data_IF_698396736235
#
_entry.id   IF_698396736235
#
_cell.length_a   1.000
_cell.length_b   1.000
_cell.length_c   1.000
_cell.angle_alpha   90.00
_cell.angle_beta   90.00
_cell.angle_gamma   90.00
#
_symmetry.space_group_name_H-M   'P 1'
#
loop_
_entity.id
_entity.type
_entity.pdbx_description
1 polymer ?
#
# COMPACT_ATOMS: atom_id res chain seq x y z
N UNK A 1 17.18 28.43 2.44
CA UNK A 1 17.20 27.07 2.05
C UNK A 1 15.61 26.98 1.61
N UNK A 2 15.35 26.91 0.67
CA UNK A 2 13.60 26.27 -0.39
C UNK A 2 12.88 25.06 0.27
N UNK A 3 12.30 25.64 1.17
CA UNK A 3 11.09 24.71 2.36
C UNK A 3 10.13 24.03 1.55
N UNK A 4 10.80 23.22 1.06
CA UNK A 4 10.19 22.29 -0.11
C UNK A 4 9.70 21.13 0.38
N UNK A 5 8.21 20.80 0.85
CA UNK A 5 8.06 19.16 1.23
C UNK A 5 8.76 18.58 0.55
N UNK A 6 9.19 17.14 1.60
CA UNK A 6 9.66 15.95 1.20
C UNK A 6 8.84 14.93 0.88
N UNK A 7 8.95 14.24 0.22
CA UNK A 7 8.21 12.79 -0.15
C UNK A 7 9.32 11.51 0.55
N UNK A 8 8.23 10.75 1.32
CA UNK A 8 9.39 9.67 2.00
C UNK A 8 8.77 8.50 1.20
N UNK A 9 10.02 7.86 0.42
CA UNK A 9 9.55 6.49 -0.02
C UNK A 9 10.09 5.09 1.37
N UNK A 10 8.37 4.83 1.14
CA UNK A 10 8.60 3.37 2.42
C UNK A 10 8.81 2.43 1.40
N UNK A 11 9.91 1.40 1.12
CA UNK A 11 9.71 0.17 1.18
C UNK A 11 9.76 -0.64 1.97
N UNK A 12 8.43 -1.57 1.79
CA UNK A 12 7.98 -3.02 2.21
C UNK A 12 8.62 -3.91 1.62
N UNK A 13 9.81 -4.67 2.04
CA UNK A 13 10.48 -5.58 1.52
C UNK A 13 10.76 -6.95 2.42
N UNK A 14 10.86 -8.18 1.20
CA UNK A 14 11.29 -9.20 1.44
C UNK A 14 12.71 -9.06 1.87
N UNK A 15 13.62 -9.08 0.82
CA UNK A 15 14.70 -8.86 0.94
C UNK A 15 15.41 -7.89 -0.32
N UNK A 16 15.44 -7.82 -1.15
CA UNK A 16 15.66 -6.59 -2.67
C UNK A 16 14.60 -5.97 -3.04
N UNK A 17 14.86 -4.69 -3.83
CA UNK A 17 14.22 -3.84 -4.68
C UNK A 17 14.56 -4.89 -6.74
N UNK A 18 13.19 -5.40 -6.77
CA UNK A 18 13.72 -5.86 -7.92
C UNK A 18 14.14 -5.19 -9.55
N UNK A 19 13.75 -4.29 -9.05
CA UNK A 19 14.07 -3.16 -10.66
C UNK A 19 15.03 -1.81 -9.87
N UNK A 20 16.07 -2.27 -9.07
CA UNK A 20 17.03 -1.14 -8.19
C UNK A 20 17.69 -0.48 -9.45
N UNK A 21 17.79 -0.84 -10.91
CA UNK A 21 18.38 0.20 -11.36
C UNK A 21 17.36 1.63 -12.06
N UNK A 22 16.17 1.15 -11.97
CA UNK A 22 15.38 1.81 -12.00
C UNK A 22 14.67 2.90 -11.21
N UNK A 23 14.50 2.61 -10.06
CA UNK A 23 14.44 3.51 -8.86
C UNK A 23 16.30 4.27 -8.62
N UNK A 24 17.15 4.27 -8.91
CA UNK A 24 18.27 4.44 -8.70
C UNK A 24 18.38 6.00 -9.94
N UNK A 25 17.92 5.56 -11.12
CA UNK A 25 17.46 6.55 -11.82
C UNK A 25 16.20 7.61 -11.63
N UNK A 26 15.56 7.15 -10.69
CA UNK A 26 14.18 7.85 -10.23
C UNK A 26 15.19 8.84 -9.64
N UNK A 27 15.77 8.72 -8.56
CA UNK A 27 16.25 9.10 -7.78
C UNK A 27 17.60 10.48 -7.93
N UNK A 28 18.48 9.69 -8.83
CA UNK A 28 19.02 10.77 -9.35
C UNK A 28 18.70 12.11 -10.35
N UNK A 29 17.14 12.21 -10.49
CA UNK A 29 16.69 13.08 -10.93
C UNK A 29 16.53 14.24 -9.79
N UNK A 30 16.50 13.89 -8.80
CA UNK A 30 15.99 14.67 -7.35
C UNK A 30 17.46 15.64 -7.41
N UNK A 31 17.37 16.90 -8.08
CA UNK A 31 18.02 18.11 -7.82
C UNK A 31 17.75 18.81 -6.66
N UNK A 32 16.60 18.71 -6.04
CA UNK A 32 16.10 20.05 -4.57
C UNK A 32 16.05 18.96 -3.46
N UNK A 33 17.08 17.78 -3.76
CA UNK A 33 16.86 16.70 -2.10
C UNK A 33 15.51 16.57 -1.54
N UNK A 34 14.67 16.83 -2.12
CA UNK A 34 13.18 16.45 -2.05
C UNK A 34 12.60 15.25 -1.46
N UNK A 35 13.13 13.98 -1.82
CA UNK A 35 12.57 12.76 -1.43
C UNK A 35 13.89 12.36 -0.05
N UNK A 36 13.19 10.99 0.89
CA UNK A 36 14.15 10.52 2.10
C UNK A 36 13.21 9.20 1.36
N UNK A 37 14.47 8.48 2.09
CA UNK A 37 14.31 6.88 2.04
C UNK A 37 13.97 6.18 3.49
N UNK A 38 12.91 4.94 3.51
CA UNK A 38 13.24 4.15 4.73
C UNK A 38 12.74 2.79 4.15
N UNK A 39 12.83 1.90 4.76
CA UNK A 39 12.69 0.76 4.72
C UNK A 39 12.55 0.07 5.34
N UNK A 40 11.56 -1.34 5.37
CA UNK A 40 11.73 -2.35 6.32
C UNK A 40 11.93 -4.01 5.34
N UNK A 41 12.91 -4.55 5.73
CA UNK A 41 13.56 -5.75 5.22
C UNK A 41 13.43 -6.78 6.12
N UNK A 42 12.97 -7.82 5.38
CA UNK A 42 12.79 -9.18 6.37
C UNK A 42 13.34 -9.53 6.62
N UNK A 43 14.01 -10.08 5.38
CA UNK A 43 16.08 -10.79 4.95
C UNK A 43 16.77 -9.98 4.61
N UNK A 44 17.97 -9.46 5.17
CA UNK A 44 19.02 -8.69 4.73
C UNK A 44 19.89 -9.72 3.36
N UNK A 45 20.25 -9.47 2.47
CA UNK A 45 21.66 -10.57 1.37
C UNK A 45 22.25 -9.68 0.73
N UNK A 46 23.06 -10.10 -0.06
CA UNK A 46 23.74 -9.70 -1.43
C UNK A 46 23.50 -8.83 -2.30
N UNK A 47 22.11 -9.22 -2.49
CA UNK A 47 20.90 -8.62 -3.34
C UNK A 47 20.14 -7.45 -2.52
N UNK A 48 20.34 -6.91 -1.47
CA UNK A 48 20.01 -5.90 -1.13
C UNK A 48 20.93 -4.37 -0.92
N UNK A 49 20.00 -3.44 -1.94
CA UNK A 49 20.93 -2.29 -2.39
C UNK A 49 21.42 -1.92 -0.88
N UNK A 50 22.65 -1.24 -1.02
CA UNK A 50 22.95 -0.50 -0.22
C UNK A 50 22.21 0.90 0.90
N UNK A 51 21.70 1.63 0.02
CA UNK A 51 20.42 2.80 -0.03
C UNK A 51 19.57 2.00 0.56
N UNK A 52 19.19 0.84 0.71
CA UNK A 52 17.78 0.18 1.34
C UNK A 52 18.57 0.12 2.65
N UNK A 53 19.37 -0.65 2.90
CA UNK A 53 19.77 -1.35 4.06
C UNK A 53 20.48 -0.40 5.06
N UNK A 54 20.87 1.27 4.92
CA UNK A 54 21.41 1.93 5.32
C UNK A 54 19.78 3.00 6.09
N UNK A 55 18.66 2.69 5.58
CA UNK A 55 17.43 3.46 5.64
C UNK A 55 16.93 2.53 6.22
N UNK A 56 17.26 1.04 7.03
CA UNK A 56 16.57 0.50 7.31
C UNK A 56 15.62 0.41 8.65
N UNK A 57 14.92 0.24 8.90
CA UNK A 57 13.59 0.18 10.27
C UNK A 57 13.93 -0.89 11.14
N UNK A 58 13.67 -0.86 12.37
CA UNK A 58 13.95 -2.23 13.13
C UNK A 58 12.66 -3.34 12.29
N UNK A 59 13.19 -4.03 12.11
CA UNK A 59 12.76 -5.41 11.42
C UNK A 59 11.17 -5.97 12.26
N UNK A 60 9.95 -6.31 12.06
CA UNK A 60 8.86 -6.84 12.27
C UNK A 60 8.52 -8.20 11.64
N UNK A 61 8.42 -8.97 12.65
CA UNK A 61 8.27 -10.83 11.57
C UNK A 61 6.70 -10.60 10.93
N UNK A 62 6.89 -10.44 9.82
CA UNK A 62 5.56 -9.91 8.81
C UNK A 62 5.61 -11.65 8.14
N UNK A 63 4.11 -11.76 7.96
CA UNK A 63 3.40 -12.84 6.88
C UNK A 63 2.81 -11.95 5.94
N UNK A 64 2.40 -12.75 5.14
CA UNK A 64 1.38 -12.36 3.70
C UNK A 64 0.12 -12.31 4.21
N UNK A 65 -0.59 -11.64 4.11
CA UNK A 65 -1.91 -11.19 4.86
C UNK A 65 -2.61 -10.99 6.24
N UNK A 66 -1.36 -10.61 7.20
CA UNK A 66 -1.17 -10.76 8.53
C UNK A 66 -1.06 -9.10 8.70
N UNK A 67 -2.03 -9.11 10.21
CA UNK A 67 -1.63 -7.82 10.63
C UNK A 67 -0.59 -7.03 10.88
N UNK A 68 0.68 -8.17 10.97
CA UNK A 68 1.57 -7.39 11.61
C UNK A 68 2.64 -6.29 9.77
N UNK A 69 1.94 -6.52 9.09
CA UNK A 69 1.97 -5.90 7.60
C UNK A 69 1.94 -4.30 7.65
N UNK A 70 0.93 -4.25 8.36
CA UNK A 70 0.82 -2.93 9.06
C UNK A 70 1.94 -2.27 10.08
N UNK A 71 2.25 -3.65 11.10
CA UNK A 71 3.06 -3.27 12.15
C UNK A 71 5.00 -2.57 11.06
N UNK A 72 5.25 -3.29 10.37
CA UNK A 72 6.19 -2.66 9.29
C UNK A 72 6.17 -1.78 9.00
N UNK A 73 4.97 -1.56 8.34
CA UNK A 73 5.03 -0.23 7.81
C UNK A 73 4.41 1.16 8.56
N UNK A 74 4.04 1.12 9.85
CA UNK A 74 4.24 1.87 11.10
C UNK A 74 5.69 2.14 11.75
N UNK A 75 6.32 1.14 11.60
CA UNK A 75 7.91 1.53 12.20
C UNK A 75 8.54 2.48 10.84
N UNK A 76 8.08 2.60 9.52
CA UNK A 76 8.85 3.53 8.68
C UNK A 76 8.35 4.41 8.53
N UNK A 77 7.02 4.37 8.59
CA UNK A 77 6.34 5.99 9.46
C UNK A 77 6.55 6.79 10.33
N UNK A 78 6.83 5.59 11.41
CA UNK A 78 7.36 6.72 12.91
C UNK A 78 8.86 6.89 12.68
N UNK A 79 9.48 5.93 12.04
CA UNK A 79 10.97 6.87 12.03
C UNK A 79 11.14 8.28 10.51
N UNK A 80 10.27 7.76 9.55
CA UNK A 80 9.57 8.99 9.15
C UNK A 80 9.44 10.19 9.05
N UNK A 81 8.50 10.40 10.29
CA UNK A 81 7.30 11.31 10.84
C UNK A 81 8.61 12.17 11.37
N UNK A 82 9.68 11.83 11.84
CA UNK A 82 11.33 12.67 12.95
C UNK A 82 11.52 13.69 11.94
N UNK A 83 11.40 13.26 10.78
CA UNK A 83 12.12 14.74 9.78
C UNK A 83 10.32 15.46 9.67
N UNK A 84 10.68 16.61 9.82
CA UNK A 84 9.24 17.10 9.23
C UNK A 84 9.16 17.84 8.58
N UNK A 85 9.98 17.78 7.53
CA UNK A 85 10.02 18.24 5.89
C UNK A 85 8.71 17.28 5.19
N UNK A 86 9.17 15.59 5.62
CA UNK A 86 8.22 15.22 5.28
C UNK A 86 7.08 15.06 5.02
N UNK A 87 6.13 15.03 3.82
CA UNK A 87 5.11 15.52 4.19
C UNK A 87 3.75 14.69 3.43
N UNK A 88 4.42 13.74 2.91
CA UNK A 88 3.90 12.55 1.87
C UNK A 88 4.76 11.13 2.28
N UNK A 89 4.27 10.33 2.29
CA UNK A 89 4.34 9.10 2.53
C UNK A 89 4.32 7.71 1.54
N UNK A 90 4.95 7.54 0.31
CA UNK A 90 4.62 6.51 -0.29
C UNK A 90 4.57 4.88 0.32
N UNK A 91 4.22 4.23 0.33
CA UNK A 91 4.10 2.81 0.66
C UNK A 91 4.18 2.61 -0.80
N UNK A 92 5.58 0.65 -0.60
CA UNK A 92 5.90 0.62 -1.88
C UNK A 92 6.21 -0.79 -1.77
N UNK A 93 6.02 -1.80 -2.72
CA UNK A 93 6.90 -2.97 -2.71
C UNK A 93 7.61 -3.03 -3.20
N UNK A 94 9.21 -4.31 -3.17
CA UNK A 94 10.17 -4.29 -3.69
C UNK A 94 9.79 -4.43 -5.69
N UNK A 95 8.54 -4.96 -6.01
CA UNK A 95 8.25 -4.91 -7.26
C UNK A 95 7.61 -3.86 -8.00
N UNK A 96 7.30 -3.12 -7.10
CA UNK A 96 7.02 -1.61 -7.80
C UNK A 96 7.77 -0.41 -8.61
N UNK A 97 7.55 0.02 -9.49
CA UNK A 97 8.29 1.03 -10.68
C UNK A 97 7.61 2.10 -10.24
N UNK A 98 8.15 3.64 -10.59
CA UNK A 98 7.66 4.84 -11.13
C UNK A 98 7.28 4.69 -12.21
N UNK A 99 6.27 5.41 -12.51
CA UNK A 99 5.69 5.14 -14.20
C UNK A 99 6.18 6.53 -14.62
N UNK A 100 6.26 8.12 -14.03
CA UNK A 100 6.57 9.41 -14.09
C UNK A 100 8.21 9.34 -14.02
N UNK A 101 8.96 10.55 -14.35
CA UNK A 101 9.83 11.10 -13.82
C UNK A 101 9.84 11.73 -12.64
N UNK A 102 11.31 11.45 -12.26
CA UNK A 102 10.66 12.28 -10.10
C UNK A 102 10.27 13.58 -10.28
N UNK A 103 10.22 14.45 -11.01
CA UNK A 103 9.85 16.22 -11.19
C UNK A 103 8.72 16.00 -11.43
N UNK A 104 7.87 14.91 -11.86
CA UNK A 104 6.40 15.15 -12.26
C UNK A 104 5.99 14.01 -11.24
N UNK A 105 6.39 12.89 -10.52
CA UNK A 105 5.91 12.59 -9.74
C UNK A 105 5.65 12.98 -8.12
N UNK A 106 6.72 14.01 -7.81
CA UNK A 106 6.94 15.41 -6.97
C UNK A 106 5.78 15.88 -7.18
N UNK A 107 5.80 16.44 -8.35
CA UNK A 107 4.52 17.32 -8.72
C UNK A 107 3.15 17.00 -8.60
N UNK A 108 2.83 15.94 -9.17
CA UNK A 108 1.44 15.25 -8.83
C UNK A 108 1.46 15.11 -6.89
N UNK A 109 2.36 14.03 -6.55
CA UNK A 109 1.55 14.50 -5.06
C UNK A 109 1.70 15.58 -4.22
N UNK A 110 2.81 16.50 -4.41
CA UNK A 110 2.70 17.70 -3.94
C UNK A 110 1.35 18.56 -3.88
N UNK A 111 1.19 18.98 -5.04
CA UNK A 111 0.21 19.20 -5.73
C UNK A 111 -1.49 19.44 -5.57
N UNK A 112 -1.55 18.04 -5.10
CA UNK A 112 -2.98 17.46 -4.40
C UNK A 112 -3.10 17.84 -2.63
N UNK A 113 -2.00 17.60 -2.31
CA UNK A 113 -1.90 18.37 -0.66
C UNK A 113 -2.96 16.81 -0.15
N UNK A 114 -3.22 15.91 -0.70
CA UNK A 114 -4.46 14.96 -0.12
C UNK A 114 -3.40 13.65 -0.33
N UNK A 115 -4.26 12.79 0.67
CA UNK A 115 -3.77 11.32 0.38
C UNK A 115 -4.36 10.76 -1.18
N UNK A 116 -3.63 9.83 -1.57
CA UNK A 116 -3.82 8.67 -2.52
C UNK A 116 -4.39 7.46 -1.44
N UNK A 117 -5.51 7.03 -1.98
CA UNK A 117 -5.74 5.52 -1.43
C UNK A 117 -6.98 5.25 -2.44
N UNK A 118 -6.69 3.97 -2.99
CA UNK A 118 -7.93 3.36 -3.81
C UNK A 118 -8.93 2.37 -3.02
N UNK A 119 -9.93 2.88 -2.69
CA UNK A 119 -10.96 2.45 -1.86
C UNK A 119 -12.15 1.56 -3.11
N UNK A 120 -12.28 0.60 -2.71
CA UNK A 120 -13.23 -0.16 -3.19
C UNK A 120 -14.33 -1.14 -2.08
N UNK A 121 -15.96 -1.32 -2.65
CA UNK A 121 -16.95 -1.52 -1.62
C UNK A 121 -16.91 -2.57 -2.81
N UNK A 122 -16.66 -3.53 -3.71
CA UNK A 122 -16.81 -4.39 -4.48
C UNK A 122 -15.61 -5.36 -4.85
N UNK A 123 -15.54 -5.48 -3.32
CA UNK A 123 -14.40 -6.85 -3.65
C UNK A 123 -15.25 -8.10 -3.45
N UNK A 124 -15.78 -8.79 -4.36
CA UNK A 124 -16.59 -10.01 -4.48
C UNK A 124 -15.79 -10.91 -4.27
N UNK A 125 -15.80 -11.94 -2.47
CA UNK A 125 -15.22 -13.11 -2.37
C UNK A 125 -16.52 -14.16 -2.97
N UNK A 126 -15.97 -15.08 -3.02
CA UNK A 126 -17.37 -16.39 -2.84
C UNK A 126 -18.39 -16.05 -2.60
N UNK A 127 -18.56 -16.02 -1.46
CA UNK A 127 -19.44 -15.84 0.17
C UNK A 127 -20.63 -14.29 -0.38
N UNK A 128 -20.14 -13.49 -1.46
CA UNK A 128 -20.72 -12.50 -1.91
C UNK A 128 -19.88 -11.09 -1.27
N UNK A 129 -20.54 -9.85 -0.97
CA UNK A 129 -19.42 -8.94 -1.39
C UNK A 129 -19.31 -8.19 -0.05
N UNK A 130 -17.93 -7.96 0.11
CA UNK A 130 -17.31 -8.37 1.25
C UNK A 130 -17.45 -6.99 2.55
N UNK A 131 -18.24 -5.82 1.77
CA UNK A 131 -19.25 -4.63 2.35
C UNK A 131 -20.27 -5.44 3.05
N UNK A 132 -21.17 -5.69 2.37
CA UNK A 132 -22.48 -6.27 2.26
C UNK A 132 -22.27 -7.52 3.68
N UNK A 133 -21.48 -8.28 3.83
CA UNK A 133 -20.99 -9.14 4.57
C UNK A 133 -20.92 -8.31 5.69
N UNK A 134 -20.06 -7.94 5.69
CA UNK A 134 -18.92 -7.17 7.13
C UNK A 134 -19.32 -5.69 7.47
N UNK A 135 -19.68 -4.62 6.37
CA UNK A 135 -19.59 -3.45 6.90
C UNK A 135 -17.96 -2.45 6.33
N UNK A 136 -17.37 -3.14 6.34
CA UNK A 136 -16.31 -3.10 6.32
C UNK A 136 -15.54 -2.62 4.47
N UNK A 137 -15.11 -2.06 4.35
CA UNK A 137 -14.62 -1.26 3.03
C UNK A 137 -13.04 -1.86 2.78
N UNK A 138 -12.73 -2.19 1.53
CA UNK A 138 -11.62 -2.64 1.33
C UNK A 138 -10.37 -1.74 0.53
N UNK A 139 -8.99 -1.46 0.23
CA UNK A 139 -8.47 -0.54 -0.21
C UNK A 139 -6.93 -1.40 -0.66
N UNK A 140 -6.67 -0.75 -1.73
CA UNK A 140 -5.05 -1.36 -2.12
C UNK A 140 -4.06 -0.86 -0.86
N UNK A 141 -3.25 -2.05 -0.89
CA UNK A 141 -2.60 -2.22 0.16
C UNK A 141 -1.12 -0.69 0.02
N UNK A 142 -1.09 -0.02 -1.29
CA UNK A 142 -0.25 0.69 -1.81
C UNK A 142 -0.46 2.02 -1.87
N UNK A 143 -0.35 2.97 -0.89
CA UNK A 143 -1.18 3.89 -0.60
C UNK A 143 -0.04 5.13 -0.90
N UNK A 144 -0.20 6.40 -0.76
CA UNK A 144 0.71 7.65 -0.61
C UNK A 144 -0.17 8.62 0.31
N UNK A 145 -0.01 9.00 1.45
CA UNK A 145 -0.33 9.27 2.77
C UNK A 145 0.19 10.90 2.47
N UNK A 146 -0.73 11.87 3.10
CA UNK A 146 -0.46 13.16 3.33
C UNK A 146 0.09 12.88 5.15
N UNK A 147 0.67 13.71 5.88
CA UNK A 147 1.38 13.96 7.31
C UNK A 147 0.24 13.61 8.62
N UNK A 148 -0.76 14.04 7.93
CA UNK A 148 -2.23 13.94 9.04
C UNK A 148 -3.15 12.32 8.77
N UNK A 149 -2.98 11.65 7.75
CA UNK A 149 -3.29 9.97 7.31
C UNK A 149 -2.11 9.11 7.89
N UNK A 150 -0.25 9.87 7.71
CA UNK A 150 0.22 8.85 8.04
C UNK A 150 0.03 8.99 9.52
N UNK A 151 -0.36 9.90 10.53
CA UNK A 151 -0.20 10.36 11.80
C UNK A 151 -1.30 9.24 12.22
N UNK A 152 -2.24 8.97 11.65
CA UNK A 152 -3.33 8.09 11.63
C UNK A 152 -2.99 6.51 11.52
N UNK A 153 -2.36 6.52 10.85
CA UNK A 153 -1.64 5.26 10.57
C UNK A 153 -0.96 4.69 11.66
N UNK A 154 -0.40 5.69 12.55
CA UNK A 154 0.44 5.06 13.50
C UNK A 154 -0.31 5.14 14.97
N UNK A 155 -1.25 6.19 14.77
CA UNK A 155 -2.16 5.86 15.82
C UNK A 155 -3.19 4.62 16.10
N UNK A 156 -3.54 3.85 14.90
CA UNK A 156 -4.17 2.87 14.68
C UNK A 156 -3.43 1.88 14.99
N UNK A 157 -2.35 1.62 15.41
CA UNK A 157 -1.29 0.94 16.49
C UNK A 157 -0.85 0.61 17.56
N UNK A 158 -0.30 2.13 18.07
CA UNK A 158 0.04 2.78 18.95
C UNK A 158 -0.95 3.37 20.08
N UNK A 159 -2.11 3.51 19.87
CA UNK A 159 -2.74 4.59 20.57
C UNK A 159 -3.70 3.26 21.44
N UNK A 160 -4.32 3.60 22.36
CA UNK A 160 -5.18 2.94 23.15
C UNK A 160 -6.53 2.52 22.25
N UNK A 161 -7.27 3.89 21.79
CA UNK A 161 -8.36 3.60 21.05
C UNK A 161 -8.02 2.78 19.60
N UNK A 162 -7.03 2.95 18.98
CA UNK A 162 -6.35 2.08 17.91
C UNK A 162 -6.44 0.41 18.27
N UNK A 163 -5.81 0.03 19.36
CA UNK A 163 -5.94 -1.67 19.82
C UNK A 163 -7.16 -1.76 20.35
N UNK A 164 -7.86 -0.81 20.64
CA UNK A 164 -9.59 -1.16 20.82
C UNK A 164 -10.52 -1.41 19.43
N UNK A 165 -10.20 -0.21 18.92
CA UNK A 165 -10.75 -0.40 17.63
C UNK A 165 -10.54 -1.73 16.52
N UNK A 166 -9.17 -1.87 16.49
CA UNK A 166 -8.57 -3.31 15.81
C UNK A 166 -9.22 -4.57 16.53
N UNK A 167 -9.16 -4.90 17.52
CA UNK A 167 -9.93 -5.69 18.30
C UNK A 167 -11.05 -6.40 18.14
N UNK A 168 -12.21 -4.85 18.13
CA UNK A 168 -13.54 -4.84 17.84
C UNK A 168 -13.54 -5.08 16.66
N UNK A 169 -13.04 -4.36 15.67
CA UNK A 169 -13.09 -4.82 13.92
C UNK A 169 -12.69 -6.14 13.21
N UNK A 170 -11.37 -7.25 14.16
CA UNK A 170 -11.68 -8.24 13.76
C UNK A 170 -12.32 -9.02 13.78
N UNK A 171 -13.06 -9.14 14.84
CA UNK A 171 -14.56 -9.69 15.09
C UNK A 171 -15.30 -10.20 13.94
N UNK A 172 -15.24 -8.86 13.21
CA UNK A 172 -16.41 -8.43 11.80
C UNK A 172 -15.43 -8.92 10.33
N UNK A 173 -14.23 -9.35 10.56
CA UNK A 173 -13.33 -10.20 9.52
C UNK A 173 -13.53 -11.39 8.98
N UNK A 174 -14.23 -12.43 10.27
CA UNK A 174 -14.61 -13.97 10.46
C UNK A 174 -15.74 -13.64 9.94
N UNK A 175 -15.85 -14.66 8.79
CA UNK A 175 -17.31 -14.85 7.93
C UNK A 175 -17.81 -16.34 7.82
N UNK A 176 -18.58 -16.54 8.77
CA UNK A 176 -18.66 -18.33 8.75
C UNK A 176 -19.47 -18.21 7.61
N UNK A 177 -19.06 -19.07 6.62
CA UNK A 177 -20.11 -19.59 5.51
C UNK A 177 -21.47 -19.95 6.01
N UNK A 178 -21.56 -20.11 7.08
CA UNK A 178 -23.12 -20.64 7.43
C UNK A 178 -23.94 -19.90 8.83
N UNK A 179 -23.26 -18.87 9.22
CA UNK A 179 -23.67 -18.24 10.71
C UNK A 179 -23.17 -18.98 11.16
N UNK A 180 -22.71 -20.09 11.47
CA UNK A 180 -22.69 -21.16 12.92
C UNK A 180 -22.15 -20.37 13.97
N UNK A 181 -22.56 -20.04 15.22
CA UNK A 181 -22.22 -19.61 15.82
C UNK A 181 -21.35 -20.26 17.06
N UNK A 182 -20.65 -21.66 16.50
CA UNK A 182 -19.85 -22.71 17.01
C UNK A 182 -18.65 -22.65 16.60
N UNK A 183 -18.17 -22.07 15.22
CA UNK A 183 -16.99 -21.50 15.10
C UNK A 183 -16.47 -20.26 15.66
N UNK A 184 -15.58 -21.25 16.73
CA UNK A 184 -15.00 -19.87 17.36
C UNK A 184 -13.61 -19.12 16.16
N UNK A 185 -14.05 -17.64 16.25
CA UNK A 185 -13.06 -16.93 15.69
C UNK A 185 -11.21 -17.23 16.10
N UNK A 186 -11.19 -17.56 17.13
CA UNK A 186 -9.74 -17.58 17.67
C UNK A 186 -9.25 -19.09 17.01
N UNK A 187 -9.49 -19.84 16.07
CA UNK A 187 -9.31 -21.26 15.97
C UNK A 187 -9.70 -21.30 14.31
N UNK A 188 -10.59 -20.15 13.67
CA UNK A 188 -10.59 -19.92 12.26
C UNK A 188 -8.61 -19.98 11.32
N UNK A 189 -8.44 -21.08 11.16
CA UNK A 189 -7.15 -21.35 10.10
C UNK A 189 -7.95 -21.68 8.52
N UNK A 190 -6.90 -21.54 7.72
CA UNK A 190 -7.72 -21.33 6.32
C UNK A 190 -7.60 -23.37 5.96
N UNK A 191 -7.22 -23.64 7.02
CA UNK A 191 -7.40 -25.44 6.82
C UNK A 191 -8.05 -26.41 7.68
N UNK A 192 -8.86 -25.22 8.59
CA UNK A 192 -9.69 -26.32 9.51
C UNK A 192 -11.02 -26.79 8.81
N UNK A 193 -12.01 -27.44 9.43
CA UNK A 193 -13.06 -28.09 9.56
C UNK A 193 -14.64 -27.02 9.32
N UNK A 194 -13.85 -25.85 9.70
CA UNK A 194 -15.38 -24.60 10.22
C UNK A 194 -15.86 -24.17 9.23
N UNK A 195 -15.64 -24.53 8.25
CA UNK A 195 -16.17 -23.94 6.54
C UNK A 195 -14.99 -22.86 6.28
N UNK A 196 -15.07 -22.23 4.99
CA UNK A 196 -14.43 -21.44 4.32
C UNK A 196 -14.52 -20.01 4.74
N UNK A 197 -13.51 -19.77 6.16
CA UNK A 197 -13.30 -18.63 6.40
C UNK A 197 -12.34 -17.87 5.33
N UNK A 198 -12.56 -16.80 4.34
CA UNK A 198 -11.82 -16.10 3.92
C UNK A 198 -11.17 -14.91 4.82
N UNK A 199 -10.04 -15.19 4.93
CA UNK A 199 -9.80 -14.44 5.76
C UNK A 199 -9.16 -13.12 5.28
N UNK A 200 -10.07 -11.81 5.25
CA UNK A 200 -9.79 -10.77 5.11
C UNK A 200 -8.40 -10.15 5.17
N UNK A 201 -7.55 -9.76 4.74
CA UNK A 201 -5.69 -9.19 4.98
C UNK A 201 -6.33 -7.94 5.08
N UNK A 202 -6.11 -8.08 6.68
CA UNK A 202 -5.99 -6.94 7.88
C UNK A 202 -5.25 -5.53 7.26
N UNK A 203 -3.88 -5.79 6.07
CA UNK A 203 -3.46 -4.52 5.95
C UNK A 203 -4.02 -4.05 4.58
N UNK A 204 -5.26 -4.81 3.90
CA UNK A 204 -6.16 -4.09 3.44
C UNK A 204 -7.70 -3.23 3.68
N UNK A 205 -7.39 -3.90 4.80
CA UNK A 205 -9.22 -3.67 5.31
C UNK A 205 -9.25 -2.64 6.48
N UNK A 206 -8.31 -2.50 7.90
CA UNK A 206 -7.42 -1.62 8.68
C UNK A 206 -7.53 -0.40 8.26
N UNK A 207 -6.75 -0.29 7.54
CA UNK A 207 -6.08 1.27 7.13
C UNK A 207 -7.26 2.36 6.33
N UNK A 208 -8.01 1.82 5.72
CA UNK A 208 -9.07 2.32 4.95
C UNK A 208 -10.17 2.80 6.22
N UNK A 209 -10.45 1.20 6.87
CA UNK A 209 -11.81 1.75 8.20
C UNK A 209 -11.53 2.83 9.01
N UNK A 210 -10.01 2.45 9.09
CA UNK A 210 -9.72 2.94 10.37
C UNK A 210 -9.84 4.81 10.12
N UNK A 211 -8.88 4.73 8.72
CA UNK A 211 -9.30 6.16 8.49
C UNK A 211 -11.21 6.88 7.96
N UNK A 212 -11.62 6.00 7.74
CA UNK A 212 -13.20 6.66 7.77
C UNK A 212 -13.87 6.77 9.32
N UNK A 213 -13.18 5.69 9.90
CA UNK A 213 -13.88 6.04 11.38
C UNK A 213 -13.22 7.53 12.31
N UNK A 214 -12.13 8.00 11.61
CA UNK A 214 -11.36 9.04 12.24
C UNK A 214 -11.65 10.09 11.35
N UNK A 215 -11.88 10.20 10.08
CA UNK A 215 -12.06 11.60 9.41
C UNK A 215 -13.41 11.33 8.97
N UNK A 216 -14.51 10.56 9.24
CA UNK A 216 -15.60 10.58 8.77
C UNK A 216 -16.16 9.25 7.44
N UNK A 217 -17.70 9.42 6.79
CA UNK A 217 -17.80 8.44 5.95
C UNK A 217 -17.16 9.18 4.55
N UNK A 218 -16.90 8.18 3.61
CA UNK A 218 -16.31 8.77 2.60
C UNK A 218 -17.09 10.15 1.75
N UNK A 219 -18.43 10.47 2.07
CA UNK A 219 -19.19 11.34 1.51
C UNK A 219 -18.91 12.59 2.40
N UNK A 220 -17.92 12.64 3.51
CA UNK A 220 -18.09 13.89 4.50
C UNK A 220 -16.98 14.83 3.78
N UNK A 221 -17.22 16.29 4.29
CA UNK A 221 -16.07 16.94 3.87
C UNK A 221 -14.60 16.89 4.57
N UNK A 222 -14.80 16.48 5.78
CA UNK A 222 -13.42 15.86 6.58
C UNK A 222 -12.81 15.02 5.69
N UNK A 223 -13.45 13.89 5.34
CA UNK A 223 -12.45 12.57 4.43
C UNK A 223 -12.32 13.39 3.57
N UNK A 224 -12.99 13.88 2.56
CA UNK A 224 -12.62 14.64 0.95
C UNK A 224 -11.27 15.90 0.98
N UNK A 225 -11.23 15.93 2.46
CA UNK A 225 -10.50 17.47 2.30
C UNK A 225 -9.01 16.61 2.37
N UNK A 226 -8.92 15.56 2.87
CA UNK A 226 -7.58 14.32 3.60
C UNK A 226 -7.10 13.51 2.54
N UNK A 227 -8.42 12.13 1.79
CA UNK A 227 -8.13 11.68 0.91
C UNK A 227 -8.66 11.79 -0.48
N UNK A 228 -7.91 11.32 -1.30
CA UNK A 228 -8.32 11.47 -2.57
C UNK A 228 -8.32 9.97 -3.13
N UNK A 229 -9.61 8.71 -3.32
CA UNK A 229 -9.96 7.79 -3.81
C UNK A 229 -9.71 7.84 -4.85
N UNK A 230 -7.98 7.46 -5.49
CA UNK A 230 -7.29 7.20 -6.61
C UNK A 230 -6.20 6.20 -6.60
N UNK A 231 -5.87 5.38 -7.21
CA UNK A 231 -4.75 4.69 -7.07
C UNK A 231 -3.49 5.47 -6.64
N UNK A 232 -2.77 4.65 -5.75
CA UNK A 232 -1.10 5.34 -5.86
C UNK A 232 -0.15 4.49 -6.80
N UNK A 233 -0.88 2.86 -7.08
CA UNK A 233 0.19 1.94 -7.76
C UNK A 233 -0.91 1.26 -8.17
N UNK A 234 -0.81 1.10 -9.71
CA UNK A 234 -1.55 0.77 -10.99
C UNK A 234 -1.39 -0.98 -10.63
N UNK A 235 -1.93 -1.67 -10.20
CA UNK A 235 -2.42 -2.90 -10.16
C UNK A 235 -3.31 -3.94 -10.97
N UNK A 236 -2.96 -4.98 -12.29
CA UNK A 236 -3.76 -5.26 -13.11
C UNK A 236 -3.93 -6.92 -11.99
N UNK A 237 -5.31 -7.23 -12.01
CA UNK A 237 -5.93 -8.11 -12.00
C UNK A 237 -6.76 -9.08 -12.81
N UNK A 238 -6.32 -10.28 -13.48
CA UNK A 238 -6.86 -10.53 -14.70
C UNK A 238 -7.88 -11.57 -14.17
N UNK A 239 -9.37 -10.76 -14.49
CA UNK A 239 -10.66 -11.43 -14.15
C UNK A 239 -10.77 -13.04 -14.29
N UNK A 240 -10.03 -13.72 -15.37
CA UNK A 240 -9.79 -15.08 -15.88
C UNK A 240 -8.85 -15.63 -15.22
N UNK A 241 -7.11 -15.09 -14.21
CA UNK A 241 -6.82 -15.93 -13.63
C UNK A 241 -7.31 -16.62 -12.15
N UNK A 242 -7.06 -17.40 -11.76
CA UNK A 242 -7.31 -18.20 -10.21
C UNK A 242 -6.28 -17.63 -9.38
N UNK A 243 -4.96 -17.24 -10.02
CA UNK A 243 -3.97 -16.82 -9.19
C UNK A 243 -4.29 -16.02 -7.98
N UNK A 244 -4.08 -16.37 -6.82
CA UNK A 244 -4.11 -15.17 -5.53
C UNK A 244 -3.03 -13.70 -5.76
N UNK A 245 -2.68 -13.62 -6.85
CA UNK A 245 -1.98 -12.82 -7.09
C UNK A 245 -2.03 -12.01 -8.05
N UNK A 246 -1.48 -10.19 -8.70
CA UNK A 246 -1.81 -10.05 -9.57
C UNK A 246 -0.74 -10.10 -10.59
N UNK A 247 -1.28 -10.29 -11.48
CA UNK A 247 -0.33 -10.37 -12.55
C UNK A 247 0.75 -9.92 -12.83
N UNK A 248 1.54 -10.37 -13.56
CA UNK A 248 3.18 -9.99 -13.72
C UNK A 248 3.21 -9.61 -15.69
N UNK A 249 3.33 -8.58 -15.75
CA UNK A 249 3.32 -8.18 -16.96
C UNK A 249 4.59 -8.21 -17.67
N UNK A 250 4.55 -9.26 -18.52
CA UNK A 250 5.54 -9.96 -20.11
C UNK A 250 5.98 -8.38 -21.05
N UNK A 251 6.96 -8.05 -21.49
CA UNK A 251 6.88 -7.10 -22.86
C UNK A 251 6.07 -6.89 -23.52
N UNK A 252 5.53 -8.03 -23.96
CA UNK A 252 3.84 -7.76 -25.12
C UNK A 252 3.08 -7.19 -24.14
N UNK A 253 2.77 -7.91 -23.27
CA UNK A 253 1.51 -7.41 -22.63
C UNK A 253 1.86 -5.61 -21.92
N UNK A 254 2.70 -5.48 -21.36
CA UNK A 254 2.81 -4.40 -21.22
C UNK A 254 2.68 -2.95 -22.46
N UNK A 255 3.28 -3.46 -23.44
CA UNK A 255 3.18 -2.27 -24.82
C UNK A 255 1.84 -2.85 -24.91
N UNK A 256 0.90 -3.49 -25.02
CA UNK A 256 -0.39 -3.71 -25.23
C UNK A 256 -1.50 -2.75 -24.24
N UNK A 257 -0.91 -2.63 -22.68
CA UNK A 257 -1.82 -2.10 -21.71
C UNK A 257 -1.33 -0.67 -21.42
N UNK A 258 0.19 -0.15 -21.79
CA UNK A 258 0.91 1.00 -21.53
C UNK A 258 -0.33 1.97 -21.74
N UNK A 259 -1.10 2.08 -23.04
CA UNK A 259 -1.84 3.15 -22.45
C UNK A 259 -3.14 2.86 -21.41
N UNK A 260 -3.61 2.06 -21.17
CA UNK A 260 -3.96 1.81 -19.77
C UNK A 260 -3.31 2.22 -18.56
N UNK A 261 -2.21 1.88 -18.63
CA UNK A 261 -1.33 2.03 -17.02
C UNK A 261 -1.52 3.44 -17.09
N UNK A 262 -0.72 4.30 -17.90
CA UNK A 262 -0.51 5.82 -17.95
C UNK A 262 -1.48 6.14 -18.04
N UNK A 263 -2.94 6.28 -18.07
CA UNK A 263 -4.41 6.92 -18.10
C UNK A 263 -4.80 6.50 -16.39
N UNK A 264 -4.56 5.24 -15.81
CA UNK A 264 -4.88 4.93 -14.59
C UNK A 264 -4.59 5.97 -13.34
N UNK A 265 -4.15 7.28 -13.35
CA UNK A 265 -3.82 8.72 -12.23
C UNK A 265 -2.81 7.63 -11.10
N UNK A 266 -2.14 6.19 -11.53
CA UNK A 266 -1.38 5.74 -10.83
C UNK A 266 0.20 6.60 -10.85
N UNK A 267 0.62 6.65 -9.97
CA UNK A 267 2.06 7.35 -10.12
C UNK A 267 3.12 5.91 -10.14
N UNK A 268 2.67 5.05 -9.44
CA UNK A 268 3.60 3.61 -9.45
C UNK A 268 3.06 2.23 -10.13
N UNK A 269 4.13 1.32 -10.45
CA UNK A 269 2.99 0.44 -11.03
C UNK A 269 3.55 -1.23 -10.68
N UNK A 270 3.06 -2.05 -10.13
CA UNK A 270 3.01 -3.23 -9.98
C UNK A 270 2.30 -4.45 -10.31
N UNK A 271 2.76 -5.42 -11.40
CA UNK A 271 4.10 -6.15 -11.45
C UNK A 271 4.57 -6.30 -12.90
N UNK A 272 5.84 -6.25 -13.14
CA UNK A 272 6.43 -6.18 -14.14
C UNK A 272 7.58 -6.90 -14.51
N UNK A 273 7.74 -7.92 -15.52
CA UNK A 273 8.99 -8.85 -16.18
C UNK A 273 10.69 -7.16 -15.72
N UNK A 274 11.13 -7.75 -16.07
CA UNK A 274 12.51 -6.60 -16.02
C UNK A 274 12.70 -6.03 -17.09
N UNK A 275 12.38 -6.56 -18.28
CA UNK A 275 12.04 -6.06 -19.41
C UNK A 275 10.79 -5.11 -19.85
N UNK A 276 10.07 -5.58 -19.32
CA UNK A 276 8.92 -4.60 -19.60
C UNK A 276 8.76 -3.42 -18.44
N UNK A 277 9.43 -3.57 -17.44
CA UNK A 277 9.52 -2.23 -15.86
C UNK A 277 10.89 -1.46 -16.91
N UNK A 278 12.09 -1.94 -17.44
CA UNK A 278 13.05 -0.78 -18.11
C UNK A 278 12.19 0.04 -19.23
N UNK A 279 11.73 -1.02 -19.60
CA UNK A 279 10.43 0.01 -20.93
C UNK A 279 9.55 1.20 -20.50
N UNK A 280 8.88 0.54 -19.88
CA UNK A 280 7.79 1.72 -19.02
C UNK A 280 8.06 2.26 -18.06
N UNK A 281 9.35 2.54 -17.09
CA UNK A 281 9.47 3.48 -16.00
C UNK A 281 10.04 4.45 -16.48
N UNK A 282 9.67 5.50 -15.89
CA UNK A 282 9.24 6.65 -16.29
C UNK A 282 8.97 7.56 -17.94
N UNK A 283 8.10 6.94 -18.45
CA UNK A 283 7.47 6.49 -19.93
C UNK A 283 6.07 7.39 -19.58
N UNK A 284 5.17 7.40 -18.61
CA UNK A 284 4.04 7.69 -18.50
C UNK A 284 3.69 9.89 -18.58
N UNK A 285 4.54 9.91 -18.69
CA UNK A 285 4.43 11.85 -18.82
C UNK A 285 5.00 12.09 -19.90
N UNK A 286 5.32 11.29 -20.68
CA UNK A 286 5.85 11.89 -22.67
C UNK A 286 4.74 11.50 -23.10
#
# INVERSE_FOLDING_TARGET
MSNKPKIAFCFLLYDRVLHQKVWEDFFTQDKNCTHTIYSHVKKINKHTPSWISENKTRTVKTGWCEENLIFAWVQMLKKAMKNKENKYFALLSGECIPLFTYPQTYKMITRSKKSRVNISSDVAVDAGDVYSLTGLLYADQWVILNRKCAQLMIDLKESKEGKAWRKKTRKNMFLTAEGDPACNYKEASPTNECGYVEALCPDEIYPVNWLIHKLGRRSSKSFKKEIRDIPATYTYWDPQSEEPHPEKFTYTKMKRYKRKICKSKAIFGRKFYPKAASKLALTCGK
#
